data_IF_070586931548
#
_entry.id   IF_070586931548
#
_cell.length_a   1.000
_cell.length_b   1.000
_cell.length_c   1.000
_cell.angle_alpha   90.00
_cell.angle_beta   90.00
_cell.angle_gamma   90.00
#
_symmetry.space_group_name_H-M   'P 1'
#
loop_
_entity.id
_entity.type
_entity.pdbx_description
1 polymer ?
#
# COMPACT_ATOMS: atom_id res chain seq x y z
N UNK A 1 15.06 -5.31 -2.08
CA UNK A 1 14.43 -6.83 -1.82
C UNK A 1 12.80 -7.21 -2.37
N UNK A 2 12.86 -7.90 -2.77
CA UNK A 2 11.18 -8.04 -3.01
C UNK A 2 10.41 -9.12 -1.59
N UNK A 3 8.95 -8.30 -1.75
CA UNK A 3 8.21 -8.96 -0.49
C UNK A 3 7.00 -9.28 -0.94
N UNK A 4 6.07 -10.28 -0.58
CA UNK A 4 4.98 -10.53 -0.67
C UNK A 4 4.00 -10.15 0.26
N UNK A 5 2.66 -9.68 0.11
CA UNK A 5 1.79 -9.37 0.78
C UNK A 5 0.33 -9.81 -0.09
N UNK A 6 -0.76 -10.29 0.78
CA UNK A 6 -2.27 -10.06 0.62
C UNK A 6 -2.56 -9.06 -0.34
N UNK A 7 -3.64 -9.38 -0.89
CA UNK A 7 -4.64 -8.15 -1.78
C UNK A 7 -5.00 -7.48 -0.81
N UNK A 8 -5.41 -7.69 0.57
CA UNK A 8 -6.32 -6.92 1.60
C UNK A 8 -5.04 -6.10 2.21
N UNK A 9 -3.68 -6.81 2.50
CA UNK A 9 -3.16 -6.03 3.31
C UNK A 9 -2.32 -4.62 1.93
N UNK A 10 -2.38 -4.92 0.90
CA UNK A 10 -2.20 -4.13 -0.31
C UNK A 10 -2.96 -3.01 -0.41
N UNK A 11 -4.87 -3.39 -0.20
CA UNK A 11 -5.42 -2.17 -0.13
C UNK A 11 -5.28 -1.41 1.05
N UNK A 12 -5.25 -2.39 2.05
CA UNK A 12 -4.85 -1.54 3.71
C UNK A 12 -3.57 -0.84 3.61
N UNK A 13 -2.83 -0.90 2.82
CA UNK A 13 -1.62 0.33 2.46
C UNK A 13 -2.17 1.47 2.21
N UNK A 14 -3.12 1.57 0.81
CA UNK A 14 -3.52 2.63 0.95
C UNK A 14 -4.27 3.30 1.54
N UNK A 15 -5.04 2.53 2.80
CA UNK A 15 -5.84 3.58 3.83
C UNK A 15 -5.10 3.51 4.71
N UNK A 16 -3.45 3.29 4.62
CA UNK A 16 -2.72 4.20 5.79
C UNK A 16 -1.53 5.11 5.15
N UNK A 17 -1.90 5.12 3.77
CA UNK A 17 -1.38 7.10 3.33
C UNK A 17 -2.82 7.93 3.19
N UNK A 18 -2.25 9.28 3.44
CA UNK A 18 -2.91 10.54 3.47
C UNK A 18 -3.97 10.56 2.50
N UNK A 19 -4.06 9.48 1.34
CA UNK A 19 -5.04 10.11 -0.21
C UNK A 19 -5.46 9.02 -0.23
N UNK A 20 -5.88 8.00 0.66
CA UNK A 20 -7.16 7.25 0.74
C UNK A 20 -7.39 6.90 1.83
N UNK A 21 -6.76 7.99 3.06
CA UNK A 21 -7.54 7.09 4.33
C UNK A 21 -9.23 7.11 4.50
N UNK A 22 -9.39 5.71 4.87
CA UNK A 22 -11.26 5.72 5.46
C UNK A 22 -11.67 6.72 6.22
N UNK A 23 -10.98 7.93 6.92
CA UNK A 23 -11.47 8.71 7.56
C UNK A 23 -11.94 10.10 6.30
N UNK A 24 -11.49 10.08 5.72
CA UNK A 24 -11.95 11.07 4.44
C UNK A 24 -12.36 10.56 3.37
N UNK A 25 -13.09 9.30 3.40
CA UNK A 25 -13.95 8.59 2.88
C UNK A 25 -15.59 8.53 3.22
N UNK A 26 -16.51 8.01 2.29
CA UNK A 26 -17.64 7.50 2.73
C UNK A 26 -17.36 6.29 3.29
N UNK A 27 -18.09 5.58 3.93
CA UNK A 27 -18.34 3.91 3.84
C UNK A 27 -18.42 3.80 2.30
N UNK A 28 -19.18 4.05 1.88
CA UNK A 28 -19.49 3.37 0.36
C UNK A 28 -18.25 3.81 -0.68
N UNK A 29 -17.88 4.91 -0.35
CA UNK A 29 -16.72 5.67 -1.29
C UNK A 29 -15.43 4.33 -1.02
N UNK A 30 -15.11 3.68 0.05
CA UNK A 30 -14.10 3.48 0.71
C UNK A 30 -14.47 1.96 0.26
N UNK A 31 -15.23 1.25 0.22
CA UNK A 31 -15.76 -0.42 0.08
C UNK A 31 -15.99 -0.23 -1.52
N UNK A 32 -16.48 0.38 -2.17
CA UNK A 32 -15.74 0.81 -3.28
C UNK A 32 -14.66 0.72 -4.04
N UNK A 33 -13.74 1.59 -3.36
CA UNK A 33 -12.57 1.36 -3.72
C UNK A 33 -11.87 0.50 -3.23
N UNK A 34 -12.32 -0.31 -2.53
CA UNK A 34 -11.82 -1.99 -1.60
C UNK A 34 -11.88 -2.43 -2.79
N UNK A 35 -13.03 -3.22 -3.63
CA UNK A 35 -13.82 -3.66 -4.43
C UNK A 35 -13.08 -3.55 -5.78
N UNK A 36 -13.06 -2.22 -6.32
CA UNK A 36 -12.29 -1.85 -7.57
C UNK A 36 -10.79 -2.07 -7.90
N UNK A 37 -9.72 -2.16 -6.77
CA UNK A 37 -8.36 -2.69 -6.54
C UNK A 37 -8.36 -3.72 -6.56
N UNK A 38 -8.90 -4.79 -5.74
CA UNK A 38 -8.72 -5.98 -5.37
C UNK A 38 -9.36 -6.65 -6.87
N UNK A 39 -10.77 -5.86 -7.71
CA UNK A 39 -10.51 -6.94 -8.72
C UNK A 39 -9.66 -6.28 -9.97
N UNK A 40 -9.01 -5.58 -9.85
CA UNK A 40 -7.96 -5.00 -11.51
C UNK A 40 -6.79 -6.07 -10.64
N UNK A 41 -6.22 -5.71 -9.17
CA UNK A 41 -4.85 -6.49 -9.06
C UNK A 41 -5.10 -8.12 -9.07
N UNK A 42 -6.11 -8.88 -9.00
CA UNK A 42 -6.25 -10.20 -8.59
C UNK A 42 -5.57 -10.97 -10.36
N UNK A 43 -6.03 -10.16 -11.55
CA UNK A 43 -5.78 -10.11 -12.76
C UNK A 43 -4.10 -10.42 -13.09
N UNK A 44 -3.43 -9.95 -11.89
CA UNK A 44 -2.04 -10.26 -12.22
C UNK A 44 -1.37 -10.76 -10.65
N UNK A 45 -2.28 -11.28 -10.29
CA UNK A 45 -2.08 -12.19 -8.57
C UNK A 45 -2.76 -13.32 -8.50
N UNK A 46 -2.97 -14.45 -9.93
CA UNK A 46 -2.90 -16.05 -9.42
C UNK A 46 -3.43 -16.41 -8.28
N UNK A 47 -2.39 -16.37 -7.43
CA UNK A 47 -1.80 -17.12 -6.35
C UNK A 47 -2.82 -16.17 -4.73
N UNK A 48 -3.28 -15.17 -5.41
CA UNK A 48 -3.95 -14.33 -4.24
C UNK A 48 -2.88 -12.90 -3.36
N UNK A 49 -1.46 -13.37 -3.86
CA UNK A 49 -0.34 -12.54 -3.39
C UNK A 49 0.24 -11.71 -4.18
N UNK A 50 0.64 -10.70 -3.75
CA UNK A 50 1.19 -9.68 -4.64
C UNK A 50 2.60 -9.62 -3.97
N UNK A 51 3.99 -9.65 -5.51
CA UNK A 51 5.17 -9.48 -4.85
C UNK A 51 5.23 -7.68 -5.22
N UNK A 52 5.75 -7.55 -4.84
CA UNK A 52 6.53 -5.77 -4.49
C UNK A 52 7.92 -5.85 -4.34
N UNK A 53 8.18 -4.57 -4.81
CA UNK A 53 9.92 -4.28 -4.44
C UNK A 53 9.88 -2.79 -3.60
N UNK A 54 10.41 -2.80 -2.44
CA UNK A 54 10.90 -2.03 -1.48
C UNK A 54 12.46 -1.47 -2.06
N UNK A 55 12.84 -0.26 -1.92
CA UNK A 55 13.66 0.68 -1.96
C UNK A 55 13.86 1.65 -1.41
N UNK A 56 15.18 1.54 -0.46
CA UNK A 56 15.17 2.56 0.49
C UNK A 56 16.86 3.40 0.38
N UNK A 57 16.84 4.34 0.77
CA UNK A 57 18.04 5.16 0.48
C UNK A 57 18.33 5.78 2.29
N UNK A 58 19.13 4.93 2.73
CA UNK A 58 19.99 5.60 4.39
C UNK A 58 20.85 6.36 4.35
N UNK A 59 20.32 7.52 5.06
CA UNK A 59 21.88 8.73 4.86
C UNK A 59 21.61 8.72 6.25
N UNK A 60 23.04 8.97 7.10
CA UNK A 60 23.13 9.06 8.49
C UNK A 60 24.76 9.92 8.72
N UNK A 61 24.66 10.67 9.54
CA UNK A 61 25.96 11.23 10.06
C UNK A 61 26.21 12.17 11.43
N UNK A 62 27.13 12.33 11.89
CA UNK A 62 27.00 13.12 13.11
C UNK A 62 26.80 14.49 13.05
N UNK A 63 25.80 15.05 14.04
CA UNK A 63 25.54 16.99 13.53
C UNK A 63 26.82 17.53 13.69
N UNK A 64 27.29 18.79 12.72
CA UNK A 64 28.12 19.30 12.88
C UNK A 64 27.48 20.46 13.47
N UNK A 65 28.72 20.67 14.92
CA UNK A 65 28.00 22.02 15.71
C UNK A 65 28.20 23.54 14.77
N UNK A 66 27.57 24.49 14.45
CA UNK A 66 26.99 25.61 13.59
C UNK A 66 28.75 26.57 14.11
#
# INVERSE_FOLDING_TARGET
MSFQQSIDDYVESFHSMNGFSRERMTEEAAHGFDSEVRELVSKYCPEGEIELQSVGKVVWGNPTTK
#
